data_IF_701585634612
#
_entry.id   IF_701585634612
#
_cell.length_a   1.000
_cell.length_b   1.000
_cell.length_c   1.000
_cell.angle_alpha   90.00
_cell.angle_beta   90.00
_cell.angle_gamma   90.00
#
_symmetry.space_group_name_H-M   'P 1'
#
loop_
_entity.id
_entity.type
_entity.pdbx_description
1 polymer ?
#
# COMPACT_ATOMS: atom_id res chain seq x y z
N UNK A 1 8.93 9.36 -16.21
CA UNK A 1 8.23 9.47 -14.85
C UNK A 1 7.16 9.87 -14.10
N UNK A 2 6.38 9.36 -13.75
CA UNK A 2 5.14 10.26 -12.65
C UNK A 2 5.80 9.79 -11.00
N UNK A 3 4.85 10.73 -10.70
CA UNK A 3 4.88 10.72 -8.93
C UNK A 3 3.53 10.40 -8.63
N UNK A 4 3.75 9.40 -7.63
CA UNK A 4 2.41 8.32 -7.22
C UNK A 4 3.04 8.68 -5.72
N UNK A 5 1.77 7.70 -5.24
CA UNK A 5 1.63 7.46 -4.31
C UNK A 5 1.19 5.84 -4.05
N UNK A 6 2.38 5.21 -2.90
CA UNK A 6 2.72 4.03 -3.00
C UNK A 6 2.41 3.23 -1.41
N UNK A 7 0.75 2.74 -1.83
CA UNK A 7 0.63 1.64 -0.46
C UNK A 7 1.61 0.59 -0.47
N UNK A 8 2.30 0.59 0.95
CA UNK A 8 2.96 0.05 1.58
C UNK A 8 2.43 -0.88 2.60
N UNK A 9 2.42 -2.25 3.04
CA UNK A 9 1.84 -2.98 3.94
C UNK A 9 2.39 -3.99 4.17
N UNK A 10 2.61 -3.37 5.79
CA UNK A 10 3.47 -4.37 6.99
C UNK A 10 2.90 -5.23 8.19
N UNK A 11 3.48 -6.06 8.37
CA UNK A 11 2.81 -6.89 9.50
C UNK A 11 3.34 -5.97 10.80
N UNK A 12 2.69 -6.07 11.70
CA UNK A 12 2.63 -5.55 13.00
C UNK A 12 4.45 -5.57 13.74
N UNK A 13 5.14 -6.69 13.08
CA UNK A 13 6.56 -7.04 13.88
C UNK A 13 7.25 -5.87 12.95
N UNK A 14 6.77 -5.28 11.57
CA UNK A 14 7.64 -4.31 11.14
C UNK A 14 8.23 -5.19 10.08
N UNK A 15 7.69 -5.98 9.37
CA UNK A 15 8.25 -6.71 8.01
C UNK A 15 7.48 -6.37 7.10
N UNK A 16 7.84 -5.19 5.98
CA UNK A 16 7.75 -4.72 5.05
C UNK A 16 7.06 -5.96 3.71
N UNK A 17 6.05 -6.38 3.49
CA UNK A 17 5.92 -7.06 2.29
C UNK A 17 5.74 -6.83 1.16
N UNK A 18 6.91 -6.99 0.26
CA UNK A 18 7.06 -6.38 -0.87
C UNK A 18 6.46 -6.49 -2.27
N UNK A 19 6.01 -7.72 -2.40
CA UNK A 19 5.12 -8.01 -3.44
C UNK A 19 3.81 -7.55 -3.29
N UNK A 20 3.26 -6.84 -2.41
CA UNK A 20 1.89 -6.25 -1.91
C UNK A 20 1.76 -4.75 -2.33
N UNK A 21 2.70 -4.10 -3.01
CA UNK A 21 2.69 -2.54 -3.31
C UNK A 21 1.08 -2.18 -4.36
N UNK A 22 1.04 -1.04 -4.41
CA UNK A 22 -0.20 -0.87 -5.00
C UNK A 22 -0.30 0.80 -4.94
N UNK A 23 -0.22 1.70 -6.32
CA UNK A 23 0.19 2.98 -6.62
C UNK A 23 -0.58 3.60 -6.85
N UNK A 24 -1.25 5.12 -6.25
CA UNK A 24 -2.40 5.59 -6.71
C UNK A 24 -1.89 7.27 -7.18
N UNK A 25 -2.66 7.99 -7.97
CA UNK A 25 -2.43 9.12 -8.29
C UNK A 25 -2.91 10.13 -7.18
N UNK A 26 -3.33 9.86 -6.26
CA UNK A 26 -4.47 10.55 -5.04
C UNK A 26 -3.53 10.14 -3.61
N UNK A 27 -2.98 11.04 -3.05
CA UNK A 27 -2.82 10.42 -1.40
C UNK A 27 -4.03 10.68 -0.57
N UNK A 28 -4.86 11.01 -1.13
CA UNK A 28 -6.52 10.90 -0.11
C UNK A 28 -6.74 9.31 -0.70
N UNK A 29 -6.91 9.06 -1.91
CA UNK A 29 -7.37 7.61 -2.22
C UNK A 29 -6.14 6.38 -1.85
N UNK A 30 -5.04 6.28 -1.33
CA UNK A 30 -4.27 5.99 -0.99
C UNK A 30 -4.52 5.64 0.36
N UNK A 31 -4.52 6.77 1.40
CA UNK A 31 -5.18 6.64 2.81
C UNK A 31 -6.55 6.05 3.03
N UNK A 32 -7.25 6.20 2.36
CA UNK A 32 -8.67 5.60 2.42
C UNK A 32 -8.14 4.36 2.08
N UNK A 33 -7.07 2.90 1.19
CA UNK A 33 -7.23 2.10 1.27
C UNK A 33 -6.19 1.81 2.42
N UNK A 34 -5.06 2.28 3.09
CA UNK A 34 -4.46 2.37 3.79
C UNK A 34 -4.77 2.23 5.26
N UNK A 35 -6.00 3.24 5.46
CA UNK A 35 -6.95 3.20 6.73
C UNK A 35 -7.48 1.47 6.78
N UNK A 36 -8.34 1.29 5.62
CA UNK A 36 -9.40 0.31 5.40
C UNK A 36 -8.64 -1.16 5.59
N UNK A 37 -7.28 -1.19 4.97
CA UNK A 37 -6.30 -2.41 5.21
C UNK A 37 -6.29 -2.44 6.92
N UNK A 38 -5.62 -1.39 7.49
CA UNK A 38 -5.16 -1.36 8.57
C UNK A 38 -6.83 -1.45 9.77
N UNK A 39 -7.87 -1.33 9.20
CA UNK A 39 -8.92 -1.89 9.96
C UNK A 39 -9.22 -3.27 10.48
N UNK A 40 -9.14 -3.65 9.04
CA UNK A 40 -9.02 -5.03 8.90
C UNK A 40 -7.88 -5.64 9.85
N UNK A 41 -7.91 -6.31 10.99
CA UNK A 41 -7.22 -6.30 11.43
C UNK A 41 -6.90 -8.03 11.94
N UNK A 42 -7.01 -8.61 11.10
CA UNK A 42 -6.64 -10.20 10.60
C UNK A 42 -6.64 -10.36 9.34
N UNK A 43 -5.08 -10.37 8.69
CA UNK A 43 -4.68 -11.05 7.56
C UNK A 43 -4.78 -12.32 7.57
N UNK A 44 -6.44 -13.07 7.08
CA UNK A 44 -7.35 -14.17 7.20
C UNK A 44 -6.39 -15.45 6.96
N UNK A 45 -5.08 -15.42 5.80
CA UNK A 45 -4.45 -15.75 5.55
C UNK A 45 -3.20 -16.51 6.77
N UNK A 46 -2.49 -15.14 7.27
CA UNK A 46 -1.68 -15.48 8.27
C UNK A 46 -1.67 -15.10 9.69
N UNK A 47 -2.64 -15.05 9.88
CA UNK A 47 -3.91 -14.53 11.02
C UNK A 47 -2.91 -13.29 12.16
N UNK A 48 -1.90 -12.45 11.32
CA UNK A 48 -0.94 -11.44 11.60
C UNK A 48 -2.04 -10.40 11.70
N UNK A 49 -1.60 -9.32 12.41
CA UNK A 49 -2.23 -8.14 12.45
C UNK A 49 -1.42 -7.12 11.57
N UNK A 50 -1.62 -6.35 10.49
CA UNK A 50 -0.88 -6.01 9.26
C UNK A 50 -1.18 -4.25 9.57
N UNK A 51 -0.47 -3.20 9.05
CA UNK A 51 -0.31 -1.98 8.99
C UNK A 51 -0.08 -1.66 7.59
N UNK A 52 -0.68 -0.43 7.36
CA UNK A 52 -0.87 -0.32 5.70
C UNK A 52 -0.54 1.16 6.15
N UNK A 53 0.23 1.77 4.83
CA UNK A 53 0.43 3.62 4.99
C UNK A 53 0.76 4.16 3.49
N UNK A 54 1.10 4.98 2.99
CA UNK A 54 1.72 5.73 1.57
C UNK A 54 2.37 6.48 1.58
N UNK A 55 3.87 6.09 0.67
CA UNK A 55 4.95 6.90 0.49
C UNK A 55 4.60 7.07 -0.94
N UNK A 56 5.02 8.29 -1.14
CA UNK A 56 5.64 8.77 -2.45
C UNK A 56 6.98 8.22 -2.83
N UNK A 57 6.33 7.83 -4.49
CA UNK A 57 7.23 7.19 -5.09
C UNK A 57 7.31 7.32 -6.38
N UNK A 58 8.73 7.87 -7.25
CA UNK A 58 8.50 8.04 -8.64
C UNK A 58 8.45 6.68 -9.59
N UNK A 59 8.05 6.44 -10.25
CA UNK A 59 7.81 5.14 -10.79
C UNK A 59 7.74 5.14 -13.04
N UNK A 60 7.64 4.43 -13.09
CA UNK A 60 7.72 4.62 -14.86
C UNK A 60 6.11 4.21 -15.02
N UNK A 61 4.95 5.06 -15.49
CA UNK A 61 3.80 4.11 -15.85
C UNK A 61 3.68 3.34 -17.13
N UNK A 62 4.66 3.03 -18.31
CA UNK A 62 4.77 2.13 -19.05
C UNK A 62 4.69 0.55 -18.01
N UNK A 63 5.31 0.90 -17.10
CA UNK A 63 5.80 -1.07 -16.60
C UNK A 63 4.84 -0.87 -15.13
N UNK A 64 4.41 0.13 -14.38
CA UNK A 64 4.02 0.41 -13.15
C UNK A 64 2.26 0.55 -13.64
N UNK A 65 1.72 -0.37 -12.92
CA UNK A 65 0.18 -0.47 -12.76
C UNK A 65 -0.26 0.54 -11.49
N UNK A 66 -1.02 1.26 -12.05
CA UNK A 66 -1.37 2.76 -11.31
C UNK A 66 -3.07 2.51 -11.75
N UNK A 67 -3.32 2.45 -10.22
CA UNK A 67 -4.56 2.19 -9.47
C UNK A 67 -5.31 3.66 -9.54
N UNK A 68 -6.42 4.13 -10.31
CA UNK A 68 -6.93 5.20 -10.58
C UNK A 68 -8.32 5.27 -9.22
#
# INVERSE_FOLDING_TARGET
MIYVFALIVMTAEGTVIPDKKAYFYSINRCNYFADRVSRTRYNYWTKRKVQAYCIPEWVNPRNTKILR
#
